data_IF_576112560919
#
_entry.id   IF_576112560919
#
_cell.length_a   1.000
_cell.length_b   1.000
_cell.length_c   1.000
_cell.angle_alpha   90.00
_cell.angle_beta   90.00
_cell.angle_gamma   90.00
#
_symmetry.space_group_name_H-M   'P 1'
#
loop_
_entity.id
_entity.type
_entity.pdbx_description
1 polymer ?
#
# COMPACT_ATOMS: atom_id res chain seq x y z
N UNK A 1 50.29 -18.89 0.76
CA UNK A 1 50.81 -17.75 1.10
C UNK A 1 50.31 -16.64 0.67
N UNK A 2 48.59 -15.83 1.49
CA UNK A 2 48.19 -15.18 0.35
C UNK A 2 47.45 -13.88 2.08
N UNK A 3 48.30 -13.11 1.90
CA UNK A 3 48.04 -12.29 3.50
C UNK A 3 46.43 -11.35 3.45
N UNK A 4 45.26 -11.81 3.95
CA UNK A 4 44.22 -10.78 4.25
C UNK A 4 44.54 -9.74 5.34
N UNK A 5 44.37 -8.83 4.61
CA UNK A 5 44.82 -6.94 5.29
C UNK A 5 43.34 -6.92 5.72
N UNK A 6 43.08 -7.22 7.15
CA UNK A 6 42.12 -6.65 7.23
C UNK A 6 42.12 -5.17 7.19
N UNK A 7 41.04 -4.31 6.65
CA UNK A 7 40.60 -2.95 6.46
C UNK A 7 39.89 -2.47 7.81
N UNK A 8 40.62 -2.26 8.82
CA UNK A 8 40.00 -1.46 10.05
C UNK A 8 39.83 -0.03 9.97
N UNK A 9 38.30 0.51 9.22
CA UNK A 9 38.27 1.40 9.12
C UNK A 9 37.87 2.45 10.36
N UNK A 10 38.86 2.77 10.77
CA UNK A 10 39.59 3.89 11.85
C UNK A 10 38.50 5.33 11.32
N UNK A 11 37.37 5.42 11.81
CA UNK A 11 36.49 6.73 11.82
C UNK A 11 37.58 8.09 11.95
N UNK A 12 37.49 8.70 11.53
CA UNK A 12 38.51 9.76 11.24
C UNK A 12 38.42 10.56 13.06
N UNK A 13 38.62 11.17 13.48
CA UNK A 13 38.50 11.58 14.98
C UNK A 13 38.36 13.04 14.35
N UNK A 14 36.93 13.40 14.85
CA UNK A 14 36.25 14.63 14.43
C UNK A 14 37.44 15.65 15.33
N UNK A 15 38.14 16.30 14.80
CA UNK A 15 38.58 17.39 15.94
C UNK A 15 37.78 18.07 17.20
N UNK A 16 37.77 18.13 18.11
CA UNK A 16 37.35 17.95 19.42
C UNK A 16 37.72 19.68 19.58
N UNK A 17 37.77 20.77 18.66
CA UNK A 17 37.95 22.29 18.99
C UNK A 17 37.06 22.66 20.32
N UNK A 18 38.00 22.13 21.82
CA UNK A 18 37.51 22.63 22.94
C UNK A 18 37.41 24.43 22.74
N UNK A 19 36.74 24.87 21.87
CA UNK A 19 36.10 26.35 22.23
C UNK A 19 35.34 26.19 23.49
N UNK A 20 36.07 26.98 24.43
CA UNK A 20 35.41 27.34 25.71
C UNK A 20 34.37 28.14 25.41
N UNK A 21 32.80 27.23 25.52
CA UNK A 21 31.54 27.56 25.44
C UNK A 21 31.16 28.42 26.98
N UNK A 22 30.81 29.97 26.84
CA UNK A 22 30.73 30.40 28.40
C UNK A 22 29.07 30.67 28.08
N UNK A 23 28.55 29.97 29.32
CA UNK A 23 27.30 30.47 29.97
C UNK A 23 27.68 31.60 30.71
N UNK A 24 26.72 32.97 30.49
CA UNK A 24 26.57 34.21 30.56
C UNK A 24 25.62 34.44 32.23
N UNK A 25 25.97 34.99 33.10
CA UNK A 25 25.15 35.70 34.11
C UNK A 25 24.39 37.12 33.56
N UNK A 26 22.94 36.82 33.85
CA UNK A 26 22.31 38.47 33.49
C UNK A 26 21.90 38.90 34.96
N UNK A 27 22.46 40.47 35.29
CA UNK A 27 22.70 40.44 36.56
C UNK A 27 21.61 41.03 36.67
N UNK A 28 20.42 41.48 35.59
CA UNK A 28 19.08 42.21 35.89
C UNK A 28 18.06 41.23 36.73
N UNK A 29 18.44 40.10 35.76
CA UNK A 29 17.17 39.07 36.22
C UNK A 29 17.78 37.58 37.45
N UNK A 30 19.00 37.69 37.24
CA UNK A 30 19.66 37.28 38.48
C UNK A 30 19.77 35.70 37.92
N UNK A 31 19.51 35.22 36.73
CA UNK A 31 19.74 34.39 36.15
C UNK A 31 21.02 33.73 35.05
N UNK A 32 20.91 32.46 35.02
CA UNK A 32 22.47 32.52 33.94
C UNK A 32 21.50 32.18 32.77
N UNK A 33 22.50 32.22 31.39
CA UNK A 33 21.91 32.08 29.85
C UNK A 33 23.17 31.20 29.09
N UNK A 34 23.10 30.42 28.29
CA UNK A 34 23.67 30.10 27.09
C UNK A 34 23.36 30.81 25.70
N UNK A 35 24.24 31.22 25.31
CA UNK A 35 24.48 31.22 23.92
C UNK A 35 25.20 31.03 23.20
N UNK A 36 24.74 30.64 21.66
CA UNK A 36 25.86 29.72 20.85
C UNK A 36 25.79 29.54 19.13
N UNK A 37 26.41 29.22 18.47
CA UNK A 37 26.63 29.36 17.23
C UNK A 37 26.17 27.70 16.69
N UNK A 38 25.44 27.21 16.19
CA UNK A 38 25.32 26.05 15.50
C UNK A 38 25.29 26.01 13.92
N UNK A 39 25.78 24.96 13.04
CA UNK A 39 25.57 24.79 12.18
C UNK A 39 23.92 24.27 12.10
N UNK A 40 22.88 24.57 10.96
CA UNK A 40 21.77 24.15 10.66
C UNK A 40 22.35 22.50 9.54
N UNK A 41 20.96 22.29 9.52
CA UNK A 41 20.72 20.96 8.87
C UNK A 41 21.52 21.32 7.00
N UNK A 42 21.43 22.54 6.54
CA UNK A 42 21.68 22.99 5.57
C UNK A 42 23.04 23.35 5.56
N UNK A 43 23.59 23.23 6.17
CA UNK A 43 25.06 24.15 6.76
C UNK A 43 25.34 25.32 6.96
N UNK A 44 23.93 26.18 7.15
CA UNK A 44 23.69 27.74 7.32
C UNK A 44 24.22 28.06 8.75
N UNK A 45 25.38 28.79 9.30
CA UNK A 45 25.53 29.42 10.74
C UNK A 45 24.08 29.78 11.28
N UNK A 46 23.62 29.08 12.58
CA UNK A 46 22.32 30.11 13.51
C UNK A 46 23.16 30.44 14.70
N UNK A 47 22.89 31.13 15.35
CA UNK A 47 22.12 31.30 17.02
C UNK A 47 21.49 31.16 17.76
N UNK A 48 21.72 30.24 18.95
CA UNK A 48 20.80 29.56 19.65
C UNK A 48 21.31 30.50 21.13
N UNK A 49 20.09 30.99 21.89
CA UNK A 49 20.41 32.02 23.36
C UNK A 49 18.99 31.13 23.91
N UNK A 50 19.20 30.74 24.93
CA UNK A 50 18.43 30.29 26.25
C UNK A 50 18.64 30.77 27.30
N UNK A 51 17.84 31.67 27.99
CA UNK A 51 17.96 32.30 29.44
C UNK A 51 17.13 31.67 30.55
N UNK A 52 17.28 31.90 31.61
CA UNK A 52 16.47 31.51 33.26
C UNK A 52 16.80 30.18 34.07
N UNK A 53 17.96 29.96 33.32
CA UNK A 53 18.80 28.36 34.12
C UNK A 53 19.50 29.39 36.00
N UNK A 54 19.35 28.47 36.76
CA UNK A 54 19.84 28.77 38.11
C UNK A 54 20.71 28.88 38.56
N UNK A 55 21.45 27.99 37.60
CA UNK A 55 22.78 27.66 38.08
C UNK A 55 23.44 27.79 36.40
N UNK A 56 25.33 27.89 36.33
CA UNK A 56 26.17 27.78 35.21
C UNK A 56 25.47 26.60 34.75
N UNK A 57 25.72 25.28 35.70
CA UNK A 57 25.87 24.04 35.10
C UNK A 57 24.63 23.55 34.03
N UNK A 58 23.15 24.50 35.03
CA UNK A 58 21.92 23.50 34.32
C UNK A 58 21.95 24.68 32.52
N UNK A 59 22.86 25.37 32.66
CA UNK A 59 23.00 26.25 31.51
C UNK A 59 23.63 25.42 30.54
N UNK A 60 24.93 25.19 30.58
CA UNK A 60 26.03 24.21 29.69
C UNK A 60 25.62 22.80 29.57
N UNK A 61 24.69 22.29 30.41
CA UNK A 61 23.70 20.87 30.31
C UNK A 61 23.11 21.07 29.71
N UNK A 62 22.08 22.01 28.93
CA UNK A 62 21.07 22.10 28.66
C UNK A 62 21.57 22.45 27.12
N UNK A 63 22.90 22.96 26.79
CA UNK A 63 23.68 23.49 25.72
C UNK A 63 23.70 21.91 24.97
N UNK A 64 24.92 21.76 25.73
CA UNK A 64 25.48 19.49 25.10
C UNK A 64 24.07 19.28 25.11
N UNK A 65 23.10 18.67 25.73
CA UNK A 65 21.84 17.90 25.36
C UNK A 65 21.41 18.80 24.14
N UNK A 66 21.37 20.18 23.72
CA UNK A 66 20.94 20.63 22.32
C UNK A 66 21.86 20.38 20.97
N UNK A 67 23.20 20.47 21.30
CA UNK A 67 23.98 19.85 20.12
C UNK A 67 23.79 18.34 20.58
N UNK A 68 24.11 17.64 21.26
CA UNK A 68 24.05 16.25 20.75
C UNK A 68 22.71 16.08 20.39
N UNK A 69 21.98 16.75 20.68
CA UNK A 69 20.36 16.05 19.49
C UNK A 69 20.65 17.09 18.26
N UNK A 70 21.27 17.97 17.95
CA UNK A 70 21.80 18.47 16.98
C UNK A 70 22.71 17.74 16.06
N UNK A 71 23.24 16.86 16.71
CA UNK A 71 24.79 15.83 15.86
C UNK A 71 23.92 14.99 15.23
N UNK A 72 22.92 14.59 15.88
CA UNK A 72 22.03 13.48 15.16
C UNK A 72 20.71 13.44 14.71
N UNK A 73 19.93 14.70 14.46
CA UNK A 73 18.58 15.00 14.32
C UNK A 73 17.86 16.10 13.52
N UNK A 74 17.47 16.06 12.84
CA UNK A 74 17.06 16.63 12.25
C UNK A 74 16.12 18.39 12.76
N UNK A 75 16.76 19.43 13.04
CA UNK A 75 16.38 20.86 13.18
C UNK A 75 15.43 21.38 12.00
N UNK A 76 14.80 21.04 11.47
CA UNK A 76 14.30 21.43 9.83
C UNK A 76 12.44 21.17 10.38
N UNK A 77 11.76 22.32 9.80
CA UNK A 77 10.09 22.02 10.09
C UNK A 77 9.90 20.65 9.31
N UNK A 78 8.51 20.55 9.64
CA UNK A 78 7.96 18.89 9.17
C UNK A 78 7.72 19.55 7.89
N UNK A 79 6.97 20.61 7.63
CA UNK A 79 6.98 20.69 5.69
C UNK A 79 8.55 20.59 5.16
N UNK A 80 9.07 21.20 5.65
CA UNK A 80 10.66 21.23 4.51
C UNK A 80 10.78 19.67 4.44
N UNK A 81 10.93 18.77 5.79
CA UNK A 81 10.87 17.37 5.72
C UNK A 81 10.33 16.54 4.71
N UNK A 82 8.61 16.76 4.39
CA UNK A 82 7.74 16.11 3.87
C UNK A 82 8.03 16.22 2.37
N UNK A 83 8.51 17.29 2.23
CA UNK A 83 8.75 18.25 0.83
C UNK A 83 9.73 17.39 -0.34
N UNK A 84 10.99 17.34 0.97
CA UNK A 84 12.23 16.10 0.59
C UNK A 84 11.70 14.81 0.97
N UNK A 85 10.44 14.34 1.43
CA UNK A 85 10.33 13.04 1.46
C UNK A 85 9.35 12.47 0.04
N UNK A 86 8.49 14.01 -0.31
CA UNK A 86 7.69 13.98 -1.47
C UNK A 86 8.78 13.58 -2.71
N UNK A 87 10.02 14.64 -2.90
CA UNK A 87 10.94 14.35 -4.14
C UNK A 87 10.96 13.01 -4.23
N UNK A 88 11.84 12.29 -2.96
CA UNK A 88 11.93 10.71 -3.12
C UNK A 88 11.15 9.89 -3.82
N UNK A 89 10.02 10.23 -3.40
CA UNK A 89 8.76 8.94 -3.69
C UNK A 89 8.43 9.73 -5.32
N UNK A 90 8.26 10.85 -5.46
CA UNK A 90 8.29 10.79 -7.08
C UNK A 90 9.08 10.45 -7.98
N UNK A 91 9.97 10.20 -7.88
CA UNK A 91 11.53 9.62 -8.05
C UNK A 91 11.42 7.92 -8.47
N UNK A 92 11.08 7.35 -6.93
CA UNK A 92 10.66 6.09 -6.74
C UNK A 92 9.84 5.26 -6.76
N UNK A 93 8.68 6.25 -7.13
CA UNK A 93 7.72 5.13 -6.79
C UNK A 93 6.36 5.41 -8.11
N UNK A 94 5.63 4.55 -8.65
CA UNK A 94 4.52 4.85 -9.64
C UNK A 94 3.70 6.19 -9.52
N UNK A 95 3.50 7.06 -10.51
CA UNK A 95 3.17 8.09 -10.62
C UNK A 95 1.75 7.81 -9.74
N UNK A 96 0.58 7.38 -9.71
CA UNK A 96 -0.77 6.89 -9.00
C UNK A 96 -0.32 7.08 -7.48
N UNK A 97 0.76 6.20 -7.10
CA UNK A 97 0.95 5.96 -5.81
C UNK A 97 1.58 7.21 -5.09
N UNK A 98 2.60 7.93 -5.81
CA UNK A 98 2.56 9.12 -5.40
C UNK A 98 1.94 9.91 -5.33
N UNK A 99 0.98 10.62 -5.81
CA UNK A 99 -0.49 11.15 -6.17
C UNK A 99 -1.06 10.90 -4.76
N UNK A 100 -1.83 9.64 -4.73
CA UNK A 100 -2.58 9.32 -3.56
C UNK A 100 -1.55 9.65 -1.94
N UNK A 101 -0.32 9.65 -1.78
CA UNK A 101 0.70 10.28 -0.92
C UNK A 101 0.70 11.23 -0.70
N UNK A 102 1.12 12.24 -1.66
CA UNK A 102 0.93 13.38 -1.63
C UNK A 102 -0.11 14.14 -1.42
N UNK A 103 -1.61 13.66 -1.42
CA UNK A 103 -2.68 13.83 -1.11
C UNK A 103 -2.91 14.00 0.19
N UNK A 104 -2.62 12.57 0.61
CA UNK A 104 -2.60 12.11 2.37
C UNK A 104 -1.94 13.25 2.91
N UNK A 105 -0.68 13.47 2.40
CA UNK A 105 0.11 14.62 3.18
C UNK A 105 -0.05 15.91 3.24
N UNK A 106 -0.61 16.27 2.27
CA UNK A 106 -1.13 17.60 2.37
C UNK A 106 -2.56 18.07 3.06
N UNK A 107 -3.57 17.11 3.20
CA UNK A 107 -4.41 17.29 3.49
C UNK A 107 -4.86 16.80 4.89
N UNK A 108 -4.09 15.71 5.17
CA UNK A 108 -4.29 15.61 7.06
C UNK A 108 -3.28 15.30 7.28
N UNK A 109 -1.82 15.53 6.99
CA UNK A 109 -0.55 15.71 7.79
C UNK A 109 0.13 16.58 8.15
N UNK A 110 0.24 17.38 6.95
CA UNK A 110 0.97 19.34 6.54
C UNK A 110 -0.09 20.04 7.51
N UNK A 111 -1.50 20.33 7.71
CA UNK A 111 -2.00 20.46 8.39
C UNK A 111 -2.05 21.00 10.31
N UNK A 112 -1.40 19.73 10.86
CA UNK A 112 -1.11 19.80 12.02
C UNK A 112 0.09 19.98 12.82
N UNK A 113 1.13 19.29 11.90
CA UNK A 113 2.84 19.13 11.81
C UNK A 113 3.77 20.38 11.35
N UNK A 114 2.80 20.83 10.87
CA UNK A 114 3.60 21.87 9.45
C UNK A 114 4.68 22.51 10.12
N UNK A 115 4.58 23.09 11.35
CA UNK A 115 5.68 24.08 11.45
C UNK A 115 6.38 23.77 12.45
N UNK A 116 6.29 22.45 12.95
CA UNK A 116 7.15 21.41 14.51
C UNK A 116 8.38 21.41 13.81
N UNK A 117 9.48 21.89 14.16
CA UNK A 117 10.40 20.60 14.05
C UNK A 117 10.73 19.20 14.10
N UNK A 118 11.01 18.42 13.39
CA UNK A 118 10.94 17.17 13.10
C UNK A 118 11.57 16.41 14.22
N UNK A 119 12.38 16.59 15.37
CA UNK A 119 13.01 15.99 16.31
C UNK A 119 12.45 16.46 17.55
N UNK A 120 11.41 17.81 17.52
CA UNK A 120 10.37 18.10 18.27
C UNK A 120 9.05 17.18 18.75
N UNK A 121 8.92 16.55 17.16
CA UNK A 121 7.39 15.99 17.23
C UNK A 121 7.55 14.48 18.31
N UNK A 122 6.99 14.21 19.46
CA UNK A 122 6.98 13.52 19.89
C UNK A 122 5.70 12.00 19.55
N UNK A 123 5.76 11.05 20.35
CA UNK A 123 4.77 10.38 20.40
C UNK A 123 3.34 10.60 21.11
N UNK A 124 3.65 11.59 21.83
CA UNK A 124 1.96 12.09 22.51
C UNK A 124 1.29 13.39 21.80
N UNK A 125 2.19 14.03 20.84
CA UNK A 125 1.69 15.01 19.64
C UNK A 125 0.99 13.74 18.55
N UNK A 126 1.95 12.24 17.74
CA UNK A 126 1.32 11.90 17.01
C UNK A 126 -0.19 11.45 17.82
N UNK A 127 -0.57 10.65 18.69
CA UNK A 127 -1.89 10.51 19.96
C UNK A 127 -2.18 11.53 19.50
N UNK A 128 -2.85 12.75 19.98
CA UNK A 128 -3.57 13.32 19.69
C UNK A 128 -3.67 13.90 18.73
N UNK A 129 -2.98 14.10 17.93
CA UNK A 129 -3.15 13.53 15.78
C UNK A 129 -4.02 12.78 15.40
N UNK A 130 -3.97 11.40 15.84
CA UNK A 130 -4.86 10.26 16.16
C UNK A 130 -6.34 10.43 16.75
N UNK A 131 -6.34 11.33 18.02
CA UNK A 131 -7.34 11.66 18.40
C UNK A 131 -8.18 12.43 17.41
N UNK A 132 -7.49 13.60 16.61
CA UNK A 132 -8.33 14.85 15.93
C UNK A 132 -8.84 13.85 14.95
N UNK A 133 -8.09 13.16 13.91
CA UNK A 133 -8.28 12.15 13.35
C UNK A 133 -10.32 11.07 13.26
N UNK A 134 -10.25 10.71 14.42
CA UNK A 134 -11.38 9.73 14.86
C UNK A 134 -12.75 10.72 14.60
N UNK A 135 -12.86 12.46 14.61
CA UNK A 135 -13.57 13.15 14.59
C UNK A 135 -13.75 13.77 13.46
N UNK A 136 -12.69 13.56 12.36
CA UNK A 136 -12.19 14.22 11.33
C UNK A 136 -13.48 13.25 10.25
N UNK A 137 -14.62 14.33 9.60
CA UNK A 137 -14.87 13.92 8.08
C UNK A 137 -14.05 14.15 6.68
N UNK A 138 -14.52 13.21 5.86
CA UNK A 138 -14.20 13.31 4.38
C UNK A 138 -14.81 13.78 3.67
N UNK A 139 -14.47 14.83 2.26
CA UNK A 139 -14.99 15.45 1.86
C UNK A 139 -16.40 14.99 1.35
N UNK A 140 -16.89 13.82 1.84
CA UNK A 140 -18.26 13.51 1.76
C UNK A 140 -19.40 14.01 2.51
N UNK A 141 -18.56 14.31 3.91
CA UNK A 141 -19.72 14.26 5.41
C UNK A 141 -19.29 13.17 6.16
N UNK A 142 -18.74 11.90 5.27
CA UNK A 142 -18.89 11.23 5.94
C UNK A 142 -17.33 10.56 6.97
N UNK A 143 -17.48 10.10 8.21
CA UNK A 143 -16.47 10.05 9.11
C UNK A 143 -15.09 9.32 8.34
N UNK A 144 -14.08 9.09 8.63
CA UNK A 144 -13.11 8.33 8.36
C UNK A 144 -13.31 7.16 8.22
N UNK A 145 -13.09 5.88 7.53
CA UNK A 145 -12.59 4.68 7.55
C UNK A 145 -11.64 5.09 8.80
N UNK A 146 -11.56 3.22 9.78
CA UNK A 146 -10.52 3.08 10.34
C UNK A 146 -9.28 2.73 8.98
N UNK A 147 -9.49 2.08 8.42
CA UNK A 147 -8.62 2.04 7.33
C UNK A 147 -7.68 2.99 6.72
N UNK A 148 -8.38 3.75 6.52
CA UNK A 148 -7.97 5.09 6.20
C UNK A 148 -7.14 5.87 6.72
N UNK A 149 -7.79 5.97 8.18
CA UNK A 149 -7.39 6.80 9.41
C UNK A 149 -5.55 5.60 9.03
N UNK A 150 -5.81 4.85 9.56
CA UNK A 150 -4.73 3.40 9.61
C UNK A 150 -3.60 4.26 8.30
N UNK A 151 -4.11 4.01 7.21
CA UNK A 151 -3.16 4.60 5.59
C UNK A 151 -2.72 6.16 6.03
N UNK A 152 -3.22 6.94 6.54
CA UNK A 152 -2.77 8.25 7.46
C UNK A 152 -1.39 8.06 8.03
N UNK A 153 -2.02 7.35 9.26
CA UNK A 153 -0.27 7.36 10.32
C UNK A 153 0.59 6.62 9.70
N UNK A 154 0.47 5.38 8.66
CA UNK A 154 1.44 5.13 7.81
C UNK A 154 2.12 5.73 6.79
N UNK A 155 1.54 6.87 6.48
CA UNK A 155 2.17 7.98 5.44
C UNK A 155 3.16 8.42 6.58
N UNK A 156 2.40 9.21 7.56
CA UNK A 156 3.15 9.97 8.59
C UNK A 156 4.86 8.97 9.04
N UNK A 157 4.99 7.79 9.26
CA UNK A 157 5.26 7.13 9.32
C UNK A 157 6.55 6.99 8.58
N UNK A 158 5.63 6.30 7.76
CA UNK A 158 7.30 6.88 6.15
C UNK A 158 7.78 8.05 6.25
N UNK A 159 7.38 9.35 6.81
CA UNK A 159 8.29 9.88 6.41
C UNK A 159 9.07 10.50 7.52
N UNK A 160 8.91 9.53 8.32
CA UNK A 160 9.66 10.32 10.32
C UNK A 160 10.76 8.27 9.78
N UNK A 161 10.50 7.47 8.81
CA UNK A 161 11.64 6.10 8.62
C UNK A 161 12.15 7.00 7.53
N UNK A 162 11.98 8.21 6.79
CA UNK A 162 12.71 8.58 5.94
C UNK A 162 13.79 9.80 6.58
N UNK A 163 13.01 10.39 7.66
CA UNK A 163 14.36 11.44 8.41
C UNK A 163 14.91 10.47 9.41
N UNK A 164 14.22 8.98 10.02
CA UNK A 164 15.56 8.21 10.58
C UNK A 164 16.48 7.78 9.52
N UNK A 165 16.17 7.21 8.22
CA UNK A 165 17.32 6.72 7.55
C UNK A 165 18.42 7.96 7.03
N UNK A 166 17.98 8.87 6.65
CA UNK A 166 18.71 9.90 5.86
C UNK A 166 19.40 11.18 6.75
N UNK A 167 18.96 11.36 7.30
CA UNK A 167 18.65 12.78 8.13
C UNK A 167 18.79 12.78 10.10
N UNK A 168 19.20 11.47 10.01
CA UNK A 168 19.62 11.19 11.47
C UNK A 168 19.00 11.33 12.70
N UNK A 169 17.60 11.10 12.46
CA UNK A 169 16.54 11.41 13.25
C UNK A 169 17.00 9.69 14.27
N UNK A 170 16.72 9.96 15.32
CA UNK A 170 17.06 8.61 16.18
C UNK A 170 16.24 7.87 15.80
N UNK A 171 15.13 7.95 16.26
CA UNK A 171 13.93 7.14 16.47
C UNK A 171 12.97 7.98 15.74
N UNK A 172 11.73 7.04 15.39
CA UNK A 172 10.76 6.87 14.32
C UNK A 172 9.83 7.07 15.74
N UNK A 173 8.86 8.39 15.91
CA UNK A 173 7.81 8.53 16.84
C UNK A 173 6.52 8.06 17.00
N UNK A 174 6.26 7.62 15.69
CA UNK A 174 5.04 6.56 15.39
C UNK A 174 4.96 4.89 15.67
N UNK A 175 6.26 4.56 15.73
CA UNK A 175 6.76 3.01 16.71
C UNK A 175 6.59 3.16 17.90
N UNK A 176 6.24 4.23 18.89
CA UNK A 176 6.02 4.04 19.85
C UNK A 176 4.02 4.67 19.99
N UNK A 177 4.02 5.88 19.21
CA UNK A 177 2.51 6.30 19.61
C UNK A 177 1.69 4.82 18.98
N UNK A 178 2.06 3.81 18.17
CA UNK A 178 1.71 2.86 17.83
C UNK A 178 0.09 2.88 16.76
N UNK A 179 -0.25 2.19 16.25
CA UNK A 179 -1.47 1.71 15.27
C UNK A 179 -2.93 2.34 16.14
N UNK A 180 -3.65 2.62 15.09
CA UNK A 180 -5.08 3.27 15.69
C UNK A 180 -6.13 2.22 15.83
N UNK A 181 -5.90 1.46 14.95
CA UNK A 181 -6.70 0.05 14.39
C UNK A 181 -5.67 -1.38 14.79
N UNK A 182 -6.67 -1.82 15.24
CA UNK A 182 -5.90 -3.30 15.82
C UNK A 182 -6.28 -4.06 14.59
N UNK A 183 -5.44 -5.11 14.46
CA UNK A 183 -5.58 -6.22 12.92
C UNK A 183 -6.74 -6.39 13.30
N UNK A 184 -8.35 -6.08 12.70
CA UNK A 184 -9.44 -7.10 12.55
C UNK A 184 -8.83 -8.03 11.22
N UNK A 185 -9.16 -9.43 11.79
CA UNK A 185 -9.38 -10.37 10.15
C UNK A 185 -10.40 -9.51 9.36
N UNK A 186 -10.21 -9.32 8.28
CA UNK A 186 -11.40 -9.21 7.20
C UNK A 186 -12.16 -9.99 6.98
N UNK A 187 -13.01 -10.75 6.97
CA UNK A 187 -14.09 -11.44 6.13
C UNK A 187 -14.06 -10.58 4.99
N UNK A 188 -13.86 -12.03 4.30
CA UNK A 188 -14.41 -12.18 2.81
C UNK A 188 -15.34 -12.23 2.40
N UNK A 189 -16.02 -11.52 1.53
CA UNK A 189 -16.90 -11.77 0.71
C UNK A 189 -16.55 -11.94 -0.75
N UNK A 190 -17.28 -13.20 -1.38
CA UNK A 190 -17.36 -13.82 -2.60
C UNK A 190 -18.59 -14.04 -2.56
N UNK A 191 -18.97 -14.26 -3.84
CA UNK A 191 -19.96 -15.53 -4.44
C UNK A 191 -20.24 -16.85 -4.70
N UNK A 192 -20.22 -17.66 -4.39
CA UNK A 192 -20.40 -18.64 -4.72
C UNK A 192 -21.27 -19.28 -6.19
N UNK A 193 -21.04 -20.44 -6.97
CA UNK A 193 -21.27 -20.67 -7.92
C UNK A 193 -22.57 -20.37 -7.94
N UNK A 194 -23.55 -20.76 -7.24
CA UNK A 194 -25.16 -20.13 -7.28
C UNK A 194 -25.30 -19.24 -7.47
N UNK A 195 -24.20 -18.33 -6.53
CA UNK A 195 -24.96 -16.93 -5.93
C UNK A 195 -24.42 -16.25 -7.20
N UNK A 196 -23.43 -16.38 -8.03
CA UNK A 196 -22.86 -15.96 -9.19
C UNK A 196 -23.82 -15.77 -10.59
N UNK A 197 -24.85 -17.90 -10.69
CA UNK A 197 -25.54 -17.82 -11.44
C UNK A 197 -26.64 -16.98 -11.29
N UNK A 198 -27.07 -17.01 -10.39
CA UNK A 198 -28.47 -15.79 -10.30
C UNK A 198 -28.17 -14.74 -10.61
N UNK A 199 -26.88 -13.92 -10.79
CA UNK A 199 -26.29 -12.39 -11.11
C UNK A 199 -26.71 -12.33 -12.35
N UNK A 200 -25.36 -12.92 -13.34
CA UNK A 200 -25.45 -13.16 -14.35
C UNK A 200 -26.50 -13.76 -15.37
N UNK A 201 -27.57 -14.24 -15.03
CA UNK A 201 -29.26 -14.47 -15.74
C UNK A 201 -29.34 -13.16 -15.53
N UNK A 202 -29.77 -12.41 -14.82
CA UNK A 202 -30.10 -11.33 -14.87
C UNK A 202 -30.20 -9.87 -15.85
N UNK A 203 -28.63 -10.55 -16.72
CA UNK A 203 -28.54 -9.39 -17.71
C UNK A 203 -29.18 -10.38 -19.19
N UNK A 204 -29.15 -9.14 -20.14
CA UNK A 204 -29.54 -9.54 -21.56
C UNK A 204 -27.76 -9.88 -21.77
N UNK A 205 -27.97 -11.40 -22.72
CA UNK A 205 -26.99 -12.16 -23.11
C UNK A 205 -25.56 -11.02 -24.21
N UNK A 206 -26.61 -10.11 -24.56
CA UNK A 206 -25.76 -9.26 -25.60
C UNK A 206 -24.82 -8.13 -25.16
N UNK A 207 -25.58 -8.03 -23.78
CA UNK A 207 -24.67 -6.52 -23.00
C UNK A 207 -23.43 -6.66 -22.57
N UNK A 208 -22.76 -5.42 -23.01
CA UNK A 208 -21.53 -5.83 -23.00
C UNK A 208 -20.89 -6.00 -21.36
N UNK A 209 -21.64 -5.68 -20.57
CA UNK A 209 -21.76 -6.00 -18.94
C UNK A 209 -21.74 -7.36 -18.85
N UNK A 210 -22.90 -8.34 -19.36
CA UNK A 210 -22.66 -9.45 -19.30
C UNK A 210 -21.51 -10.24 -19.40
N UNK A 211 -20.87 -9.98 -20.48
CA UNK A 211 -20.08 -10.72 -21.10
C UNK A 211 -18.53 -9.88 -19.96
N UNK A 212 -18.33 -8.65 -19.57
CA UNK A 212 -17.55 -8.31 -18.95
C UNK A 212 -17.58 -9.06 -17.72
N UNK A 213 -18.28 -9.25 -16.46
CA UNK A 213 -18.45 -9.76 -15.46
C UNK A 213 -18.58 -11.25 -15.61
N UNK A 214 -18.58 -12.21 -17.18
CA UNK A 214 -18.45 -13.47 -17.46
C UNK A 214 -16.69 -13.86 -17.01
N UNK A 215 -15.88 -12.94 -18.40
CA UNK A 215 -14.91 -12.93 -18.31
C UNK A 215 -13.93 -12.64 -16.92
N UNK A 216 -14.78 -11.60 -16.28
CA UNK A 216 -14.12 -11.36 -14.65
C UNK A 216 -14.24 -12.58 -13.77
N UNK A 217 -15.52 -13.21 -13.52
CA UNK A 217 -15.57 -13.77 -12.64
C UNK A 217 -14.32 -15.74 -13.18
N UNK A 218 -14.62 -16.05 -14.36
CA UNK A 218 -13.98 -17.12 -15.38
C UNK A 218 -12.80 -16.71 -15.08
N UNK A 219 -11.85 -15.77 -14.95
CA UNK A 219 -10.57 -15.49 -15.10
C UNK A 219 -10.07 -15.13 -14.12
N UNK A 220 -10.81 -14.57 -13.02
CA UNK A 220 -10.35 -13.83 -11.95
C UNK A 220 -8.79 -12.84 -12.25
N UNK A 221 -9.50 -11.76 -13.37
CA UNK A 221 -8.40 -10.94 -13.23
C UNK A 221 -8.95 -9.72 -12.66
N UNK A 222 -8.17 -8.76 -12.42
CA UNK A 222 -8.54 -7.38 -11.68
C UNK A 222 -8.84 -6.59 -13.08
N UNK A 223 -9.99 -5.59 -12.00
CA UNK A 223 -11.01 -4.82 -13.12
C UNK A 223 -10.11 -3.94 -14.20
N UNK A 224 -8.93 -3.56 -13.26
CA UNK A 224 -8.43 -2.71 -14.63
C UNK A 224 -7.28 -3.30 -15.09
N UNK A 225 -7.04 -4.24 -15.37
CA UNK A 225 -6.37 -5.93 -16.41
C UNK A 225 -7.43 -5.55 -17.44
N UNK A 226 -8.84 -6.15 -16.93
CA UNK A 226 -9.91 -6.61 -18.07
C UNK A 226 -10.04 -5.21 -18.72
N UNK A 227 -10.29 -3.82 -18.15
CA UNK A 227 -10.47 -2.72 -19.01
C UNK A 227 -9.32 -2.01 -19.69
N UNK A 228 -8.23 -2.88 -19.81
CA UNK A 228 -6.86 -2.52 -20.60
C UNK A 228 -6.78 -3.61 -21.67
N UNK A 229 -7.71 -4.67 -21.66
CA UNK A 229 -7.54 -5.65 -22.46
C UNK A 229 -7.63 -5.32 -23.90
N UNK A 230 -7.01 -5.10 -25.12
CA UNK A 230 -7.35 -5.08 -26.15
C UNK A 230 -7.47 -6.46 -27.30
N UNK A 231 -8.18 -6.10 -28.16
CA UNK A 231 -8.52 -7.68 -28.80
C UNK A 231 -7.25 -8.34 -29.52
N UNK A 232 -5.77 -7.60 -29.31
CA UNK A 232 -4.49 -8.14 -29.32
C UNK A 232 -4.03 -9.34 -28.08
N UNK A 233 -4.75 -9.23 -27.14
CA UNK A 233 -4.82 -9.93 -26.34
C UNK A 233 -5.40 -11.23 -26.12
N UNK A 234 -6.25 -11.23 -26.83
CA UNK A 234 -7.29 -12.43 -26.80
C UNK A 234 -6.23 -13.36 -28.22
N UNK A 235 -6.14 -14.88 -27.79
CA UNK A 235 -5.78 -15.68 -28.38
C UNK A 235 -7.19 -16.54 -28.39
N UNK A 236 -8.49 -16.39 -29.11
CA UNK A 236 -9.33 -17.40 -28.69
C UNK A 236 -9.14 -18.45 -29.71
N UNK A 237 -8.52 -19.04 -30.52
CA UNK A 237 -8.18 -20.14 -31.26
C UNK A 237 -7.60 -21.59 -30.58
N UNK A 238 -6.43 -20.32 -29.49
CA UNK A 238 -6.05 -21.40 -28.17
C UNK A 238 -6.58 -21.19 -26.76
N UNK A 239 -7.06 -20.78 -26.78
CA UNK A 239 -8.30 -20.30 -25.66
C UNK A 239 -7.66 -19.20 -24.79
N UNK A 240 -6.88 -18.54 -24.90
CA UNK A 240 -5.86 -17.63 -23.79
C UNK A 240 -5.71 -16.16 -23.66
N UNK A 241 -6.02 -15.74 -22.61
CA UNK A 241 -5.97 -14.29 -22.59
C UNK A 241 -4.80 -14.05 -22.17
N UNK A 242 -4.01 -12.88 -22.62
CA UNK A 242 -2.82 -12.44 -22.10
C UNK A 242 -2.61 -11.35 -21.23
N UNK A 243 -2.35 -11.62 -20.09
CA UNK A 243 -2.56 -10.37 -18.99
C UNK A 243 -1.64 -9.40 -18.72
N UNK A 244 -1.30 -8.37 -19.49
CA UNK A 244 0.29 -7.88 -19.36
C UNK A 244 0.08 -6.65 -18.99
N UNK A 245 -1.28 -5.73 -19.57
CA UNK A 245 -1.36 -4.44 -19.13
C UNK A 245 -1.99 -4.17 -17.80
N UNK A 246 -2.63 -2.64 -17.33
CA UNK A 246 -3.58 -2.40 -16.48
C UNK A 246 -4.18 -0.70 -16.39
N UNK A 247 -5.00 -0.43 -16.55
CA UNK A 247 -5.96 0.10 -16.61
C UNK A 247 -6.38 1.32 -15.25
N UNK A 248 -5.91 2.57 -15.90
CA UNK A 248 -6.32 3.54 -14.66
C UNK A 248 -6.12 4.84 -14.84
N UNK A 249 -7.33 5.68 -14.19
CA UNK A 249 -7.22 6.80 -14.22
C UNK A 249 -6.40 7.81 -13.54
N UNK A 250 -5.94 8.53 -13.64
CA UNK A 250 -5.52 9.70 -12.92
C UNK A 250 -5.75 10.94 -13.25
N UNK A 251 -5.42 11.75 -12.60
CA UNK A 251 -6.43 12.97 -12.65
C UNK A 251 -7.34 12.93 -13.97
N UNK A 252 -8.19 12.44 -14.11
CA UNK A 252 -9.09 12.11 -15.25
C UNK A 252 -8.70 11.82 -16.45
N UNK A 253 -7.42 11.28 -16.37
CA UNK A 253 -6.54 11.12 -17.82
C UNK A 253 -6.97 9.45 -17.70
N UNK A 254 -6.88 8.85 -18.89
CA UNK A 254 -6.72 7.15 -19.15
C UNK A 254 -5.22 6.85 -19.15
N UNK A 255 -4.95 6.05 -18.10
CA UNK A 255 -3.45 5.83 -17.92
C UNK A 255 -3.48 4.14 -18.24
N UNK A 256 -3.00 3.16 -19.44
CA UNK A 256 -2.10 2.36 -19.31
C UNK A 256 -1.01 2.19 -18.77
N UNK A 257 -0.74 1.44 -17.95
CA UNK A 257 0.40 0.54 -17.31
C UNK A 257 0.89 -0.91 -16.85
N UNK A 258 2.12 -0.74 -17.01
CA UNK A 258 2.40 -2.30 -16.56
C UNK A 258 1.95 -2.44 -15.47
N UNK A 259 1.49 -3.87 -15.27
CA UNK A 259 1.05 -4.55 -13.74
C UNK A 259 2.28 -4.06 -12.82
N UNK A 260 1.85 -4.15 -11.37
CA UNK A 260 2.46 -3.80 -10.45
C UNK A 260 4.10 -4.86 -10.31
N UNK A 261 4.06 -6.16 -10.57
CA UNK A 261 5.03 -7.13 -10.35
C UNK A 261 4.99 -7.99 -11.95
N UNK A 262 6.23 -8.81 -11.84
CA UNK A 262 6.42 -9.46 -12.73
C UNK A 262 5.21 -10.35 -13.29
N UNK A 263 5.31 -11.36 -11.76
CA UNK A 263 4.10 -12.57 -11.97
C UNK A 263 2.58 -11.96 -12.05
N UNK A 264 2.51 -10.54 -11.73
CA UNK A 264 0.96 -9.82 -12.90
C UNK A 264 0.86 -10.20 -14.43
N UNK A 265 2.38 -10.42 -14.88
CA UNK A 265 2.09 -10.46 -16.17
C UNK A 265 2.02 -11.99 -16.57
N UNK A 266 0.74 -12.80 -17.10
CA UNK A 266 0.53 -14.07 -17.26
C UNK A 266 -0.34 -14.48 -18.24
N UNK A 267 -0.91 -15.39 -18.48
CA UNK A 267 -1.49 -16.19 -19.34
C UNK A 267 -2.61 -16.96 -18.78
N UNK A 268 -3.72 -16.24 -19.01
CA UNK A 268 -5.07 -16.77 -18.83
C UNK A 268 -5.90 -18.26 -19.53
N UNK A 269 -5.86 -19.25 -19.21
CA UNK A 269 -6.47 -20.43 -19.97
C UNK A 269 -7.94 -20.20 -19.60
N UNK A 270 -8.98 -19.92 -21.23
CA UNK A 270 -10.43 -20.05 -20.63
C UNK A 270 -11.09 -21.19 -21.20
N UNK A 271 -12.25 -21.30 -20.80
CA UNK A 271 -13.21 -22.20 -21.01
C UNK A 271 -13.82 -22.08 -22.20
N UNK A 272 -14.08 -22.98 -23.48
CA UNK A 272 -14.32 -22.68 -24.25
C UNK A 272 -16.08 -22.13 -24.74
N UNK A 273 -16.63 -22.05 -23.60
CA UNK A 273 -17.79 -20.88 -24.00
C UNK A 273 -17.61 -20.10 -23.83
N UNK A 274 -16.70 -19.19 -22.75
CA UNK A 274 -16.22 -18.11 -23.31
C UNK A 274 -15.71 -17.79 -24.35
N UNK A 275 -14.45 -18.14 -25.15
CA UNK A 275 -13.67 -18.25 -26.18
C UNK A 275 -15.22 -18.05 -27.54
N UNK A 276 -15.82 -18.87 -27.47
CA UNK A 276 -17.70 -18.57 -28.41
C UNK A 276 -18.10 -17.22 -28.12
N UNK A 277 -18.82 -16.72 -26.74
CA UNK A 277 -18.91 -15.20 -26.56
C UNK A 277 -18.28 -14.33 -26.82
N UNK A 278 -17.01 -14.79 -26.21
CA UNK A 278 -15.34 -13.12 -27.11
C UNK A 278 -15.84 -13.39 -28.11
N UNK A 279 -15.14 -14.15 -29.18
CA UNK A 279 -15.47 -14.44 -30.45
C UNK A 279 -17.03 -13.49 -31.00
N UNK A 280 -18.04 -14.11 -30.95
CA UNK A 280 -19.53 -13.77 -30.82
C UNK A 280 -19.60 -11.97 -30.41
N UNK A 281 -18.66 -11.48 -29.43
CA UNK A 281 -18.29 -10.17 -29.08
C UNK A 281 -17.52 -9.34 -30.23
N UNK A 282 -16.94 -9.92 -30.49
CA UNK A 282 -15.63 -8.67 -31.35
C UNK A 282 -16.44 -9.24 -32.62
N UNK A 283 -17.19 -9.69 -32.96
CA UNK A 283 -17.72 -9.68 -34.58
C UNK A 283 -18.67 -8.53 -34.42
N UNK A 284 -19.47 -8.12 -33.36
CA UNK A 284 -19.85 -7.05 -33.52
C UNK A 284 -19.26 -5.57 -33.72
N UNK A 285 -17.84 -5.55 -34.15
CA UNK A 285 -16.94 -4.40 -33.97
C UNK A 285 -16.68 -4.70 -35.74
N UNK A 286 -16.68 -3.02 -36.06
CA UNK A 286 -16.49 -3.72 -37.35
C UNK A 286 -14.66 -3.88 -38.01
N UNK A 287 -14.19 -3.97 -37.88
CA UNK A 287 -12.90 -4.46 -38.00
C UNK A 287 -11.91 -3.85 -37.52
N UNK A 288 -12.45 -4.29 -36.04
CA UNK A 288 -11.60 -3.92 -34.94
C UNK A 288 -9.85 -3.34 -34.98
N UNK A 289 -9.11 -2.65 -34.74
CA UNK A 289 -7.68 -2.60 -34.52
C UNK A 289 -7.11 -3.85 -33.67
N UNK A 290 -5.75 -4.12 -33.28
CA UNK A 290 -5.59 -4.95 -32.73
C UNK A 290 -5.60 -4.44 -31.26
N UNK A 291 -5.20 -2.77 -30.93
CA UNK A 291 -4.80 -2.06 -30.21
C UNK A 291 -6.34 -1.87 -29.79
N UNK A 292 -7.31 -1.75 -30.37
CA UNK A 292 -8.34 -1.33 -29.60
C UNK A 292 -8.97 -2.22 -28.17
N UNK A 293 -9.43 -1.41 -27.18
CA UNK A 293 -9.80 -2.04 -25.97
C UNK A 293 -10.89 -3.00 -26.20
N UNK A 294 -11.16 -3.94 -25.89
CA UNK A 294 -12.10 -5.03 -25.73
C UNK A 294 -13.57 -4.04 -24.87
N UNK A 295 -12.98 -3.70 -23.57
CA UNK A 295 -14.05 -3.15 -22.96
C UNK A 295 -13.81 -1.97 -22.32
N UNK A 296 -14.49 -1.11 -23.07
CA UNK A 296 -14.11 0.47 -22.99
C UNK A 296 -15.22 1.13 -22.02
N UNK A 297 -15.81 0.52 -21.36
CA UNK A 297 -16.75 1.34 -20.59
C UNK A 297 -15.49 1.61 -18.76
N UNK A 298 -16.35 2.83 -18.51
CA UNK A 298 -15.34 3.53 -17.08
C UNK A 298 -15.77 2.62 -16.03
N UNK A 299 -15.10 2.38 -15.17
CA UNK A 299 -15.29 1.35 -13.23
C UNK A 299 -16.53 1.73 -13.47
N UNK A 300 -16.85 3.43 -13.05
CA UNK A 300 -18.40 3.56 -12.25
C UNK A 300 -19.65 2.67 -12.95
N UNK A 301 -19.70 2.91 -13.96
CA UNK A 301 -20.81 2.11 -14.48
C UNK A 301 -20.64 0.37 -14.31
N UNK A 302 -19.46 0.14 -14.06
CA UNK A 302 -19.36 -1.39 -13.74
C UNK A 302 -20.44 -1.75 -12.18
N UNK A 303 -19.89 -0.78 -10.88
CA UNK A 303 -20.54 -0.25 -10.09
C UNK A 303 -21.40 -0.33 -9.90
N UNK A 304 -22.57 0.15 -10.53
CA UNK A 304 -23.50 0.75 -11.01
C UNK A 304 -24.44 -0.83 -11.06
N UNK A 305 -24.05 -1.20 -12.15
CA UNK A 305 -24.71 -2.76 -13.13
C UNK A 305 -24.39 -3.25 -12.02
N UNK A 306 -23.10 -3.55 -10.80
CA UNK A 306 -23.14 -4.85 -9.95
C UNK A 306 -24.25 -4.11 -9.45
N UNK A 307 -23.88 -3.57 -8.42
CA UNK A 307 -25.43 -2.83 -7.51
C UNK A 307 -27.12 -3.03 -7.99
N UNK A 308 -27.96 -2.72 -9.34
CA UNK A 308 -28.73 -2.90 -9.54
C UNK A 308 -28.93 -4.75 -9.62
N UNK A 309 -27.80 -5.02 -10.30
CA UNK A 309 -28.38 -6.97 -10.54
C UNK A 309 -28.15 -7.50 -9.36
N UNK A 310 -27.62 -7.02 -8.56
CA UNK A 310 -27.42 -8.19 -6.91
C UNK A 310 -28.75 -8.18 -6.53
N UNK A 311 -29.29 -6.95 -6.79
CA UNK A 311 -30.82 -6.49 -6.11
C UNK A 311 -32.41 -7.46 -6.70
N UNK A 312 -31.80 -7.24 -8.43
CA UNK A 312 -32.69 -8.34 -9.21
C UNK A 312 -32.07 -9.64 -9.17
N UNK A 313 -31.55 -9.78 -8.83
CA UNK A 313 -30.75 -10.98 -8.29
C UNK A 313 -30.86 -11.69 -6.75
N UNK A 314 -31.57 -11.12 -6.02
CA UNK A 314 -31.59 -11.15 -4.74
C UNK A 314 -29.97 -11.78 -4.18
N UNK A 315 -29.20 -11.24 -4.55
CA UNK A 315 -27.54 -11.57 -3.86
C UNK A 315 -27.55 -10.70 -3.21
N UNK A 316 -26.31 -11.47 -2.29
CA UNK A 316 -25.38 -10.47 -1.32
C UNK A 316 -24.65 -9.38 -2.20
N UNK A 317 -24.81 -8.42 -1.84
CA UNK A 317 -23.58 -7.30 -2.55
C UNK A 317 -22.21 -7.22 -2.12
N UNK A 318 -21.42 -7.77 -3.63
CA UNK A 318 -19.83 -7.23 -3.04
C UNK A 318 -19.16 -6.68 -4.03
N UNK A 319 -17.66 -6.23 -3.62
CA UNK A 319 -17.28 -5.21 -4.61
C UNK A 319 -16.97 -6.10 -5.92
N UNK A 320 -16.43 -5.11 -6.75
CA UNK A 320 -16.02 -5.41 -8.46
C UNK A 320 -14.73 -6.66 -7.73
N UNK A 321 -13.81 -5.87 -6.94
CA UNK A 321 -12.89 -7.04 -6.45
C UNK A 321 -13.05 -8.57 -5.73
N UNK A 322 -14.40 -8.36 -5.51
CA UNK A 322 -14.27 -9.60 -4.87
C UNK A 322 -14.98 -10.63 -5.44
N UNK A 323 -15.52 -10.63 -7.33
CA UNK A 323 -15.04 -11.35 -7.86
C UNK A 323 -14.36 -12.28 -8.16
N UNK A 324 -12.60 -11.46 -8.33
CA UNK A 324 -11.58 -12.53 -7.63
C UNK A 324 -11.31 -13.20 -7.12
N UNK A 325 -12.21 -12.82 -5.57
CA UNK A 325 -12.19 -13.83 -4.26
C UNK A 325 -13.31 -14.76 -4.76
N UNK A 326 -14.49 -14.30 -5.58
CA UNK A 326 -15.33 -15.30 -5.73
C UNK A 326 -14.49 -16.34 -7.19
N UNK A 327 -13.89 -16.35 -7.69
CA UNK A 327 -12.73 -17.13 -8.57
C UNK A 327 -11.76 -18.15 -7.80
N UNK A 328 -11.68 -17.28 -7.05
CA UNK A 328 -10.65 -17.91 -6.23
C UNK A 328 -11.37 -19.36 -5.13
N UNK A 329 -12.59 -18.60 -4.54
CA UNK A 329 -13.05 -19.68 -4.09
C UNK A 329 -13.59 -20.87 -4.88
N UNK A 330 -14.17 -20.98 -5.96
CA UNK A 330 -14.53 -21.46 -6.92
C UNK A 330 -13.57 -22.65 -7.30
N UNK A 331 -12.36 -21.84 -7.59
CA UNK A 331 -10.94 -23.19 -7.55
C UNK A 331 -10.62 -23.94 -6.38
N UNK A 332 -10.26 -23.21 -5.42
CA UNK A 332 -10.47 -24.08 -4.48
C UNK A 332 -11.87 -25.09 -3.96
N UNK A 333 -12.41 -25.03 -4.20
CA UNK A 333 -13.99 -25.96 -3.99
C UNK A 333 -13.88 -26.74 -4.98
N UNK A 334 -13.52 -26.45 -6.38
CA UNK A 334 -12.97 -27.78 -7.34
C UNK A 334 -11.33 -28.50 -6.92
N UNK A 335 -11.09 -28.47 -5.71
CA UNK A 335 -9.91 -29.25 -5.14
C UNK A 335 -9.07 -29.16 -5.79
N UNK A 336 -7.90 -27.46 -6.29
CA UNK A 336 -7.00 -27.12 -6.80
C UNK A 336 -6.29 -26.42 -5.57
N UNK A 337 -4.91 -26.43 -6.02
CA UNK A 337 -4.07 -26.16 -5.45
C UNK A 337 -4.16 -24.82 -5.38
N UNK A 338 -3.57 -24.73 -3.59
CA UNK A 338 -2.94 -22.92 -3.20
C UNK A 338 -1.88 -22.25 -4.06
N UNK A 339 -0.92 -23.22 -4.98
CA UNK A 339 -0.04 -22.71 -5.64
C UNK A 339 -1.01 -22.49 -7.07
N UNK A 340 -1.71 -23.38 -7.44
CA UNK A 340 -2.04 -23.21 -9.04
C UNK A 340 -3.03 -22.01 -9.33
N UNK A 341 -3.90 -21.48 -8.04
CA UNK A 341 -4.78 -20.42 -7.76
C UNK A 341 -3.77 -19.45 -7.48
N UNK A 342 -2.64 -19.21 -7.09
CA UNK A 342 -2.06 -18.41 -6.43
C UNK A 342 -1.18 -18.04 -8.05
N UNK A 343 -1.12 -18.85 -9.23
CA UNK A 343 -0.10 -18.42 -10.34
C UNK A 343 -1.44 -18.03 -11.52
N UNK A 344 -2.54 -18.39 -11.34
CA UNK A 344 -3.90 -17.88 -12.11
C UNK A 344 -4.18 -16.92 -11.90
N UNK A 345 -4.12 -16.34 -10.69
CA UNK A 345 -4.29 -15.03 -10.17
C UNK A 345 -3.28 -14.14 -10.01
N UNK A 346 -2.14 -14.47 -10.54
CA UNK A 346 -0.98 -13.66 -10.16
C UNK A 346 -0.57 -13.14 -9.19
N UNK A 347 -0.45 -13.98 -8.21
CA UNK A 347 -0.05 -13.59 -6.99
C UNK A 347 1.21 -13.61 -6.87
N UNK A 348 2.03 -11.94 -5.92
CA UNK A 348 3.71 -12.27 -5.89
C UNK A 348 4.35 -13.17 -4.99
N UNK A 349 3.52 -14.07 -4.10
CA UNK A 349 3.43 -15.08 -2.92
C UNK A 349 2.08 -16.12 -2.72
N UNK A 350 2.60 -17.32 -3.00
CA UNK A 350 1.56 -18.14 -2.72
C UNK A 350 1.31 -17.65 -1.22
N UNK A 351 1.87 -17.29 -0.25
CA UNK A 351 1.06 -17.43 1.20
C UNK A 351 -0.12 -16.00 0.97
N UNK A 352 0.37 -15.16 -0.23
CA UNK A 352 -0.90 -14.24 0.00
C UNK A 352 -2.73 -14.89 -0.40
N UNK A 353 -2.52 -16.47 -1.15
CA UNK A 353 -3.20 -16.83 -1.23
C UNK A 353 -3.54 -17.48 -0.03
N UNK A 354 -2.67 -18.57 0.98
CA UNK A 354 -3.43 -19.10 1.91
C UNK A 354 -3.81 -18.13 2.50
N UNK A 355 -2.71 -16.76 3.25
CA UNK A 355 -3.55 -16.10 3.85
C UNK A 355 -4.98 -15.46 3.62
N UNK A 356 -5.48 -15.38 2.49
CA UNK A 356 -6.56 -15.09 2.50
C UNK A 356 -7.56 -16.34 2.55
N UNK A 357 -7.42 -17.41 1.72
CA UNK A 357 -7.85 -18.23 1.87
C UNK A 357 -8.00 -19.84 2.22
N UNK A 358 -7.12 -19.65 3.21
CA UNK A 358 -6.90 -21.15 4.11
C UNK A 358 -8.01 -21.80 4.86
N UNK A 359 -8.96 -20.92 5.24
CA UNK A 359 -9.67 -21.54 5.99
C UNK A 359 -10.81 -22.01 4.68
N UNK A 360 -10.62 -21.81 3.37
CA UNK A 360 -11.59 -22.52 2.65
C UNK A 360 -11.19 -24.13 1.95
N UNK A 361 -9.97 -24.00 2.28
CA UNK A 361 -9.37 -25.42 1.95
C UNK A 361 -9.85 -26.43 3.31
N UNK A 362 -10.81 -27.73 2.33
CA UNK A 362 -10.65 -28.63 2.98
C UNK A 362 -9.64 -29.51 3.94
N UNK A 363 -9.81 -30.03 5.08
CA UNK A 363 -9.16 -30.49 5.29
C UNK A 363 -9.20 -31.86 4.91
N UNK A 364 -7.62 -32.32 4.25
CA UNK A 364 -7.44 -33.87 3.05
C UNK A 364 -6.97 -34.57 4.59
N UNK A 365 -7.21 -34.41 5.59
CA UNK A 365 -6.44 -35.62 6.32
C UNK A 365 -7.04 -37.15 6.41
N UNK A 366 -8.21 -36.86 6.54
CA UNK A 366 -9.24 -38.40 6.74
C UNK A 366 -9.06 -39.55 5.09
N UNK A 367 -9.35 -38.38 3.90
CA UNK A 367 -8.66 -38.90 2.50
C UNK A 367 -7.09 -38.65 2.42
N UNK A 368 -6.58 -38.52 3.18
CA UNK A 368 -4.81 -38.68 2.67
C UNK A 368 -4.70 -40.00 3.67
N UNK A 369 -5.33 -40.23 5.12
CA UNK A 369 -5.26 -41.68 6.04
C UNK A 369 -5.77 -42.62 4.82
N UNK A 370 -7.33 -42.48 4.70
CA UNK A 370 -8.08 -43.51 3.49
C UNK A 370 -6.79 -44.02 2.28
N UNK A 371 -6.50 -43.15 1.68
CA UNK A 371 -5.08 -43.27 0.60
C UNK A 371 -3.88 -43.97 1.16
N UNK A 372 -3.44 -43.92 2.18
CA UNK A 372 -2.30 -44.34 3.12
C UNK A 372 -2.98 -45.51 3.06
N UNK A 373 -4.08 -45.92 3.60
CA UNK A 373 -4.11 -47.58 4.27
C UNK A 373 -4.35 -48.33 3.04
N UNK A 374 -5.32 -47.88 1.75
CA UNK A 374 -5.47 -48.47 0.28
C UNK A 374 -3.82 -49.03 0.10
N UNK A 375 -2.65 -47.60 0.34
CA UNK A 375 -1.47 -48.00 -0.23
C UNK A 375 -0.85 -49.25 0.99
N UNK A 376 -1.45 -49.47 1.73
CA UNK A 376 -1.18 -50.39 2.73
C UNK A 376 -1.13 -51.56 2.78
N UNK A 377 -2.77 -51.79 2.23
CA UNK A 377 -3.61 -53.39 1.90
C UNK A 377 -2.54 -54.19 1.71
N UNK A 378 -1.76 -53.93 0.76
CA UNK A 378 -0.59 -55.47 0.18
C UNK A 378 0.10 -55.50 0.60
N UNK A 379 0.74 -54.81 1.65
CA UNK A 379 2.14 -54.93 2.23
C UNK A 379 2.54 -55.41 3.22
N UNK A 380 1.39 -55.00 4.41
CA UNK A 380 1.35 -55.51 6.05
C UNK A 380 0.60 -57.05 6.24
N UNK A 381 -0.07 -57.77 5.74
CA UNK A 381 -0.76 -59.36 5.40
C UNK A 381 0.37 -59.60 5.83
#
# INVERSE_FOLDING_TARGET
MLYFHSFQHRRPATERNDRYMPAYYNEDTKKWYCKFYYKDWQGNHKQKKKSGFERKKDALEWERSFLDKLAGSPDMAFSDMAELYLKDKELHTKLKTYKTKKHRIIAWILPYFNEQAVNDITATDIREWQGTLKNATGATGKPLSPGYMQNLVTELSGIFNFAVRFYGLPVNPCNVAGNMVGKKRKSINFWTKKEFDCFIETFDKSDPYYIAFLTLYYTGMRIGELQALTFADLDLKSGIIHITKTYSVIDGKAVITTPKTPKSIRDVLIPAFLCEILEDYKKRYYKPLPETRVFQMSRQPYREQMKQHCILAGVKKIRLHDLRHSHASLLIELGFSALLVSERLGHESVSTTLDIYSHLFPSKQSQMIERLDKLCEGNYK
#
